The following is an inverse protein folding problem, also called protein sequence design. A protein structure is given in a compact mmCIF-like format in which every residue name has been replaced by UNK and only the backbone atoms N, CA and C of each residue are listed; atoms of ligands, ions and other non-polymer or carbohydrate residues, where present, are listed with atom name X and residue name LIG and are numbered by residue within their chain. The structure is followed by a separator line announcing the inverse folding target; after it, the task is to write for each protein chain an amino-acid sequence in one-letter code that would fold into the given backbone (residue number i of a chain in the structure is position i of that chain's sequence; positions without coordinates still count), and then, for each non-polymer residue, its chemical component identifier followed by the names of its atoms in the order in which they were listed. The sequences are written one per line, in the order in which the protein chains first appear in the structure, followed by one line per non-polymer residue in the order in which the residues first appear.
data_IF_823156656788
#
_entry.id   IF_823156656788
#
_cell.length_a   1.000
_cell.length_b   1.000
_cell.length_c   1.000
_cell.angle_alpha   90.00
_cell.angle_beta   90.00
_cell.angle_gamma   90.00
#
_symmetry.space_group_name_H-M   'P 1'
#
loop_
_entity.id
_entity.type
_entity.pdbx_description
1 polymer ?
#
# COMPACT_ATOMS: atom_id res chain seq x y z
N UNK A 1 6.29 12.98 -18.30
CA UNK A 1 5.90 14.10 -17.57
C UNK A 1 5.15 14.40 -16.59
N UNK A 2 5.06 15.03 -15.67
CA UNK A 2 4.19 15.14 -14.28
C UNK A 2 3.27 16.24 -14.65
N UNK A 3 2.34 16.60 -13.64
CA UNK A 3 1.15 17.37 -13.32
C UNK A 3 0.59 17.68 -11.85
N UNK A 4 0.61 18.67 -11.41
CA UNK A 4 0.43 19.89 -10.73
C UNK A 4 -0.88 19.59 -9.84
N UNK A 5 -1.17 19.04 -8.83
CA UNK A 5 -2.46 18.85 -8.41
C UNK A 5 -2.61 19.89 -6.98
N UNK A 6 -3.46 20.97 -6.77
CA UNK A 6 -3.65 21.57 -5.85
C UNK A 6 -4.63 21.15 -5.22
N UNK A 7 -4.50 21.18 -3.33
CA UNK A 7 -5.35 20.61 -3.19
C UNK A 7 -5.65 21.59 -1.88
N UNK A 8 -6.78 22.10 -1.56
CA UNK A 8 -6.86 23.44 -0.93
C UNK A 8 -8.08 22.49 0.81
N UNK A 9 -7.38 22.84 1.71
CA UNK A 9 -7.94 22.55 3.19
C UNK A 9 -8.00 23.45 4.27
N UNK A 10 -8.54 23.16 5.40
CA UNK A 10 -8.76 24.49 6.16
C UNK A 10 -7.40 24.42 6.90
N UNK A 11 -7.14 25.59 7.16
CA UNK A 11 -6.28 25.81 7.99
C UNK A 11 -5.90 25.22 9.00
N UNK A 12 -6.88 24.84 10.20
CA UNK A 12 -6.64 24.10 11.20
C UNK A 12 -5.84 22.62 11.12
N UNK A 13 -6.15 21.92 9.44
CA UNK A 13 -6.03 20.63 9.42
C UNK A 13 -4.63 20.97 10.01
N UNK A 14 -3.80 21.30 9.45
CA UNK A 14 -2.45 21.22 9.39
C UNK A 14 -1.97 21.63 11.22
N UNK A 15 -2.75 22.13 11.67
CA UNK A 15 -2.38 22.27 13.18
C UNK A 15 -2.72 20.80 13.88
N UNK A 16 -3.89 20.28 13.63
CA UNK A 16 -4.72 19.37 14.15
C UNK A 16 -3.42 18.12 14.04
N UNK A 17 -2.66 18.44 12.78
CA UNK A 17 -2.09 17.07 12.79
C UNK A 17 -0.48 17.79 13.03
N UNK A 18 -0.29 18.61 13.21
CA UNK A 18 1.33 19.47 13.83
C UNK A 18 1.93 19.21 12.15
N UNK A 19 1.87 19.75 11.37
CA UNK A 19 2.57 19.15 10.02
C UNK A 19 2.80 20.14 9.47
N UNK A 20 3.69 20.59 8.97
CA UNK A 20 3.78 22.19 7.93
C UNK A 20 3.19 21.30 6.69
N UNK A 21 2.49 22.64 5.65
CA UNK A 21 2.18 21.87 4.27
C UNK A 21 2.97 20.79 3.61
N UNK A 22 4.24 21.37 4.06
CA UNK A 22 4.82 20.20 3.09
C UNK A 22 5.23 18.96 3.06
N UNK A 23 4.97 18.96 4.62
CA UNK A 23 5.49 17.55 5.51
C UNK A 23 3.80 16.85 5.43
N UNK A 24 2.53 17.45 5.39
CA UNK A 24 1.34 17.23 5.03
C UNK A 24 1.43 16.66 3.64
N UNK A 25 1.88 17.23 3.08
CA UNK A 25 1.68 16.79 1.74
C UNK A 25 2.17 15.34 1.30
N UNK A 26 3.50 15.26 1.97
CA UNK A 26 3.93 14.15 2.19
C UNK A 26 3.52 12.75 2.48
N UNK A 27 2.95 13.42 3.26
CA UNK A 27 2.30 12.37 4.48
C UNK A 27 0.76 11.53 3.68
N UNK A 28 0.32 13.21 3.25
CA UNK A 28 -0.88 12.57 2.44
C UNK A 28 -0.93 11.28 1.46
N UNK A 29 0.40 11.84 0.21
CA UNK A 29 0.78 10.92 -0.40
C UNK A 29 0.61 9.29 -0.29
N UNK A 30 1.40 9.08 1.18
CA UNK A 30 2.06 7.99 1.26
C UNK A 30 0.69 7.47 1.81
N UNK A 31 -0.27 8.34 2.46
CA UNK A 31 -1.71 7.21 3.02
C UNK A 31 -2.43 7.12 1.55
N UNK A 32 -2.66 7.87 0.99
CA UNK A 32 -3.24 7.82 0.00
C UNK A 32 -2.59 6.52 -0.89
N UNK A 33 -0.78 6.22 -1.06
CA UNK A 33 -0.66 5.27 -1.78
C UNK A 33 -1.30 4.22 -1.34
N UNK A 34 -0.69 3.75 0.20
CA UNK A 34 -0.93 2.52 1.14
C UNK A 34 -2.37 1.84 0.96
N UNK A 35 -3.35 3.51 1.19
CA UNK A 35 -4.89 2.45 0.75
C UNK A 35 -5.13 2.49 -0.50
N UNK A 36 -4.83 2.89 -1.35
CA UNK A 36 -4.94 2.40 -2.80
C UNK A 36 -4.23 1.12 -2.77
N UNK A 37 -3.28 0.75 -2.58
CA UNK A 37 -2.11 -0.28 -2.62
C UNK A 37 -3.24 -1.49 -1.84
N UNK A 38 -3.56 -1.25 -0.63
CA UNK A 38 -4.23 -2.12 0.13
C UNK A 38 -5.21 -2.94 -0.31
N UNK A 39 -6.26 -1.63 -0.99
CA UNK A 39 -7.68 -1.95 -2.12
C UNK A 39 -7.42 -2.13 -2.76
N UNK A 40 -5.99 -3.09 -3.22
CA UNK A 40 -5.54 -3.40 -4.41
C UNK A 40 -6.18 -2.79 -6.00
N UNK A 41 -6.02 -1.25 -5.79
CA UNK A 41 -6.26 -0.47 -6.57
C UNK A 41 -4.99 0.10 -7.68
N UNK A 42 -3.91 -0.31 -7.26
CA UNK A 42 -2.53 -0.04 -7.59
C UNK A 42 -1.35 -1.12 -7.84
N UNK A 43 -0.50 -1.39 -8.47
CA UNK A 43 0.42 -2.14 -7.90
C UNK A 43 1.17 -1.56 -7.11
N UNK A 44 2.52 -2.49 -6.71
CA UNK A 44 3.09 -1.58 -5.29
C UNK A 44 4.24 -0.24 -5.84
N UNK A 45 4.93 -0.49 -7.51
CA UNK A 45 5.68 0.08 -7.69
C UNK A 45 4.99 1.53 -7.67
N UNK A 46 3.68 1.21 -8.80
CA UNK A 46 3.04 2.54 -8.57
C UNK A 46 2.47 3.18 -7.55
N UNK A 47 2.32 2.57 -6.23
CA UNK A 47 2.01 2.98 -5.09
C UNK A 47 3.32 3.42 -4.77
N UNK A 48 4.83 3.27 -4.62
CA UNK A 48 5.68 3.83 -4.14
C UNK A 48 6.17 5.31 -4.88
N UNK A 49 5.91 5.00 -6.09
CA UNK A 49 6.04 6.39 -7.43
C UNK A 49 4.49 7.48 -6.49
N UNK A 50 3.52 7.32 -6.19
CA UNK A 50 3.05 8.15 -5.48
C UNK A 50 2.93 8.71 -4.71
N UNK A 51 3.85 7.88 -3.79
CA UNK A 51 4.30 8.29 -2.26
C UNK A 51 5.18 9.20 -2.29
N UNK A 52 6.16 8.98 -3.10
CA UNK A 52 7.56 9.67 -3.36
C UNK A 52 8.74 8.93 -2.96
N UNK A 53 8.50 7.55 -2.55
CA UNK A 53 9.63 6.74 -2.50
C UNK A 53 10.10 5.28 -2.94
N UNK A 54 11.28 5.13 -2.99
CA UNK A 54 11.67 4.15 -3.49
C UNK A 54 10.93 2.84 -2.82
N UNK A 55 10.68 1.42 -3.73
CA UNK A 55 10.34 0.65 -3.40
C UNK A 55 10.54 0.01 -2.33
N UNK A 56 11.93 -0.27 -1.79
CA UNK A 56 12.51 -0.48 -0.24
C UNK A 56 11.90 0.00 0.59
N UNK A 57 11.87 1.15 0.58
CA UNK A 57 11.18 2.78 1.44
C UNK A 57 10.15 2.53 1.52
N UNK A 58 9.22 1.58 0.77
CA UNK A 58 7.50 2.59 0.44
C UNK A 58 6.89 0.50 1.40
N UNK A 59 8.03 -0.11 1.31
CA UNK A 59 7.75 -1.48 1.94
C UNK A 59 7.79 -1.34 3.39
N UNK A 60 9.00 -0.71 4.10
CA UNK A 60 9.53 -0.35 5.40
C UNK A 60 8.03 0.46 5.68
N UNK A 61 7.81 1.70 4.70
CA UNK A 61 6.13 2.36 5.33
C UNK A 61 4.97 1.49 5.27
N UNK A 62 5.11 0.71 4.45
CA UNK A 62 3.72 -0.32 4.73
C UNK A 62 3.90 -1.07 6.16
N UNK A 63 5.18 -1.55 6.42
CA UNK A 63 5.05 -2.17 8.05
C UNK A 63 4.98 -1.15 9.03
N UNK A 64 5.07 -0.22 8.52
CA UNK A 64 4.41 1.01 9.74
C UNK A 64 2.81 1.03 9.81
N UNK A 65 2.18 0.99 8.86
CA UNK A 65 1.00 1.22 9.07
C UNK A 65 0.22 0.34 8.77
N UNK A 66 0.84 -1.35 9.28
CA UNK A 66 0.68 -2.49 9.11
C UNK A 66 -0.32 -2.89 8.11
N UNK A 67 0.44 -2.56 6.91
CA UNK A 67 -0.38 -3.46 5.84
C UNK A 67 0.43 -4.43 5.45
N UNK A 68 0.22 -5.48 4.92
CA UNK A 68 1.17 -6.43 4.23
C UNK A 68 1.87 -5.98 2.72
N UNK A 69 2.96 -6.29 2.79
CA UNK A 69 3.53 -6.15 1.65
C UNK A 69 3.27 -7.22 0.15
N UNK A 70 2.91 -7.96 0.44
CA UNK A 70 2.32 -8.78 -0.30
C UNK A 70 0.36 -8.44 -0.60
N UNK A 71 0.42 -8.36 -1.97
CA UNK A 71 -0.78 -7.82 -2.52
C UNK A 71 -1.36 -9.20 -3.77
N UNK A 72 -2.00 -9.90 -2.80
CA UNK A 72 -2.91 -10.96 -3.55
C UNK A 72 -4.22 -11.46 -3.40
N UNK A 73 -4.58 -11.65 -4.30
CA UNK A 73 -5.93 -12.62 -4.14
C UNK A 73 -6.01 -13.84 -3.00
N UNK A 74 -7.24 -14.41 -2.46
CA UNK A 74 -6.98 -15.23 -1.21
C UNK A 74 -6.59 -16.81 -1.99
N UNK A 75 -7.02 -16.54 -3.59
CA UNK A 75 -6.17 -17.49 -4.34
C UNK A 75 -5.04 -17.94 -4.87
N UNK A 76 -4.03 -16.68 -4.89
CA UNK A 76 -3.09 -16.29 -5.33
C UNK A 76 -2.31 -16.89 -4.18
N UNK A 77 -2.77 -16.34 -2.83
CA UNK A 77 -2.42 -16.88 -1.63
C UNK A 77 -1.82 -18.31 -1.56
N UNK A 78 -3.05 -19.34 -1.82
CA UNK A 78 -3.30 -20.32 -1.66
C UNK A 78 -2.02 -21.12 -2.43
N UNK A 79 -2.01 -20.64 -3.59
CA UNK A 79 -1.16 -20.74 -4.93
C UNK A 79 0.64 -20.38 -4.45
N UNK A 80 0.31 -19.60 -3.73
CA UNK A 80 2.23 -19.52 -3.50
C UNK A 80 2.19 -19.91 -2.25
N UNK A 81 1.42 -20.69 -1.17
CA UNK A 81 1.46 -21.62 -0.37
C UNK A 81 1.81 -22.71 -0.98
N UNK A 82 1.66 -23.34 -1.75
CA UNK A 82 1.86 -24.63 -2.56
C UNK A 82 2.92 -24.51 -3.04
N UNK A 83 2.96 -23.65 -3.92
CA UNK A 83 4.54 -23.37 -4.50
C UNK A 83 5.88 -23.76 -3.49
N UNK A 84 5.69 -22.90 -2.05
CA UNK A 84 6.69 -23.41 -1.32
C UNK A 84 6.79 -23.86 -0.47
N UNK A 85 5.82 -24.67 -0.42
CA UNK A 85 5.55 -26.11 0.16
C UNK A 85 5.74 -27.36 -0.60
N UNK A 86 5.97 -27.05 -2.16
CA UNK A 86 6.43 -28.02 -3.44
C UNK A 86 5.77 -29.34 -3.07
N UNK A 87 4.41 -28.84 -2.68
CA UNK A 87 3.69 -29.65 -2.60
C UNK A 87 2.02 -29.48 -3.63
N UNK A 88 1.35 -30.52 -3.37
CA UNK A 88 0.07 -30.56 -4.43
C UNK A 88 -1.17 -29.96 -3.31
N UNK A 89 -1.03 -29.33 -2.77
CA UNK A 89 -1.91 -29.01 -1.31
C UNK A 89 -3.39 -28.70 -2.34
N UNK A 90 -4.48 -29.62 -1.69
CA UNK A 90 -5.81 -29.37 -2.67
C UNK A 90 -6.29 -27.46 -2.50
N UNK A 91 -6.44 -26.71 -3.94
CA UNK A 91 -6.67 -25.65 -4.06
C UNK A 91 -8.43 -25.47 -4.03
N UNK A 92 -8.75 -26.13 -2.25
CA UNK A 92 -10.09 -25.97 -1.97
C UNK A 92 -10.13 -24.74 -1.54
N UNK A 93 -10.09 -24.90 -1.13
CA UNK A 93 -10.49 -24.46 -0.63
C UNK A 93 -10.05 -24.18 0.39
N UNK A 94 -10.25 -23.74 0.81
CA UNK A 94 -10.24 -22.93 1.29
C UNK A 94 -9.75 -22.22 1.41
N UNK A 95 -10.54 -21.71 1.56
CA UNK A 95 -10.18 -21.16 1.98
C UNK A 95 -10.14 -20.35 2.71
N UNK A 96 -10.53 -20.25 2.79
CA UNK A 96 -9.71 -19.75 3.52
C UNK A 96 -8.87 -20.23 3.46
N UNK A 97 -9.29 -20.76 3.81
CA UNK A 97 -8.61 -21.33 4.42
C UNK A 97 -7.64 -21.66 4.17
N UNK A 98 -7.26 -21.41 3.97
CA UNK A 98 -6.59 -21.41 4.53
C UNK A 98 -6.60 -20.84 4.36
#
# INVERSE_FOLDING_TARGET
MSKTLKIELPDDVFSALRRSPEEFGRELRLAAAIKWYEMERISQSKAAEIAGLSRPAFIAALARYGVSPVQTTPEEIRDEIQQALGTSLPRTSTSGDA
#
